data_IF_064726523462
#
_entry.id   IF_064726523462
#
_cell.length_a   1.000
_cell.length_b   1.000
_cell.length_c   1.000
_cell.angle_alpha   90.00
_cell.angle_beta   90.00
_cell.angle_gamma   90.00
#
_symmetry.space_group_name_H-M   'P 1'
#
loop_
_entity.id
_entity.type
_entity.pdbx_description
1 polymer ?
#
# COMPACT_ATOMS: atom_id res chain seq x y z
N UNK A 1 20.72 22.13 -12.42
CA UNK A 1 19.09 21.47 -12.86
C UNK A 1 19.07 20.35 -12.03
N UNK A 2 17.99 19.66 -11.30
CA UNK A 2 17.79 18.13 -10.85
C UNK A 2 17.59 17.44 -12.07
N UNK A 3 18.89 16.38 -12.41
CA UNK A 3 18.82 15.43 -13.07
C UNK A 3 17.47 14.47 -13.06
N UNK A 4 16.69 14.08 -14.01
CA UNK A 4 15.69 12.68 -13.84
C UNK A 4 16.15 11.68 -12.78
N UNK A 5 17.83 11.55 -13.19
CA UNK A 5 18.14 10.14 -12.03
C UNK A 5 18.16 10.91 -10.24
N UNK A 6 18.87 12.17 -10.02
CA UNK A 6 18.64 12.51 -9.07
C UNK A 6 16.97 12.78 -8.51
N UNK A 7 16.13 13.28 -9.19
CA UNK A 7 14.78 12.86 -8.86
C UNK A 7 14.59 11.71 -8.46
N UNK A 8 14.24 10.63 -9.42
CA UNK A 8 14.54 9.17 -9.02
C UNK A 8 14.96 8.82 -7.55
N UNK A 9 16.18 9.06 -7.43
CA UNK A 9 16.86 8.85 -6.51
C UNK A 9 16.51 9.49 -5.13
N UNK A 10 15.74 10.40 -5.53
CA UNK A 10 15.45 11.27 -4.02
C UNK A 10 14.12 10.48 -3.59
N UNK A 11 12.92 10.32 -4.41
CA UNK A 11 11.78 9.15 -4.60
C UNK A 11 12.30 8.35 -4.31
N UNK A 12 13.13 7.76 -4.59
CA UNK A 12 13.66 6.25 -3.93
C UNK A 12 13.66 6.13 -2.57
N UNK A 13 14.61 7.20 -1.94
CA UNK A 13 14.80 7.51 -0.73
C UNK A 13 13.48 7.72 0.39
N UNK A 14 12.50 8.31 -0.36
CA UNK A 14 11.29 8.35 0.27
C UNK A 14 10.24 7.14 0.08
N UNK A 15 10.87 6.29 -0.65
CA UNK A 15 10.40 5.26 -0.66
C UNK A 15 11.13 3.95 0.46
N UNK A 16 11.96 4.31 0.54
CA UNK A 16 12.78 3.49 1.13
C UNK A 16 12.92 3.82 2.83
N UNK A 17 12.22 4.92 3.32
CA UNK A 17 12.62 4.80 4.43
C UNK A 17 11.75 3.98 5.19
N UNK A 18 12.17 3.15 6.37
CA UNK A 18 11.32 2.16 6.91
C UNK A 18 12.16 2.63 8.18
N UNK A 19 10.48 3.10 9.42
CA UNK A 19 11.25 2.81 11.05
C UNK A 19 10.74 1.41 11.20
N UNK A 20 11.36 0.25 10.97
CA UNK A 20 11.52 -1.06 10.80
C UNK A 20 10.75 -1.63 9.73
N UNK A 21 9.63 -2.33 10.71
CA UNK A 21 8.50 -3.10 9.45
C UNK A 21 7.39 -2.46 9.98
N UNK A 22 7.24 -1.16 10.11
CA UNK A 22 6.34 -0.44 10.10
C UNK A 22 5.59 -0.02 8.64
N UNK A 23 4.33 -0.22 8.62
CA UNK A 23 3.88 0.11 7.06
C UNK A 23 3.74 1.78 7.29
N UNK A 24 4.06 2.23 6.78
CA UNK A 24 4.21 3.74 6.46
C UNK A 24 3.67 4.46 4.65
N UNK A 25 2.43 4.00 4.30
CA UNK A 25 2.34 4.47 2.94
C UNK A 25 1.73 5.91 2.79
N UNK A 26 2.19 6.84 3.97
CA UNK A 26 1.43 8.43 3.77
C UNK A 26 2.09 8.96 2.91
N UNK A 27 3.54 9.21 2.69
CA UNK A 27 4.06 9.70 1.68
C UNK A 27 4.28 9.31 0.11
N UNK A 28 4.24 7.59 0.14
CA UNK A 28 4.03 7.39 -1.00
C UNK A 28 2.89 7.19 -1.75
N UNK A 29 1.55 7.35 -1.12
CA UNK A 29 0.61 7.57 -1.64
C UNK A 29 -0.01 9.07 -2.34
N UNK A 30 0.59 10.08 -1.05
CA UNK A 30 0.58 11.53 -2.00
C UNK A 30 1.34 12.01 -2.68
N UNK A 31 2.52 10.85 -3.03
CA UNK A 31 3.04 10.98 -4.54
C UNK A 31 2.63 10.34 -5.62
N UNK A 32 2.20 9.51 -5.61
CA UNK A 32 1.23 9.18 -6.77
C UNK A 32 0.43 9.63 -6.82
N UNK A 33 -0.92 10.16 -6.28
CA UNK A 33 -1.65 11.03 -6.23
C UNK A 33 -1.47 12.88 -7.10
N UNK A 34 0.28 12.79 -6.20
CA UNK A 34 0.42 14.39 -7.25
C UNK A 34 0.79 14.20 -8.49
N UNK A 35 1.65 12.71 -8.54
CA UNK A 35 1.76 12.27 -9.93
C UNK A 35 0.65 12.09 -11.43
N UNK A 36 0.10 11.53 -10.68
CA UNK A 36 -1.86 11.46 -11.48
C UNK A 36 -1.76 12.79 -12.07
N UNK A 37 -2.26 13.73 -10.71
CA UNK A 37 -2.57 15.28 -11.38
C UNK A 37 -1.57 15.86 -12.10
N UNK A 38 -0.28 15.77 -11.89
CA UNK A 38 0.66 16.27 -13.30
C UNK A 38 0.38 15.62 -14.48
N UNK A 39 0.00 13.96 -14.37
CA UNK A 39 -0.19 13.73 -15.63
C UNK A 39 -1.82 14.06 -16.14
N UNK A 40 -2.19 14.32 -15.56
CA UNK A 40 -3.33 15.38 -15.82
C UNK A 40 -3.37 16.98 -16.34
N UNK A 41 -2.62 17.25 -16.24
CA UNK A 41 -1.90 18.49 -16.40
C UNK A 41 -1.95 19.80 -15.23
N UNK A 42 -1.97 19.29 -13.97
CA UNK A 42 -2.39 20.30 -13.04
C UNK A 42 -1.41 20.98 -12.82
N UNK A 43 -1.24 22.21 -12.39
CA UNK A 43 -0.31 23.04 -11.95
C UNK A 43 0.62 22.30 -10.69
N UNK A 44 1.69 23.24 -11.18
CA UNK A 44 2.54 22.89 -9.92
C UNK A 44 2.36 22.87 -8.67
N UNK A 45 1.76 23.42 -8.15
CA UNK A 45 1.58 23.73 -6.61
C UNK A 45 0.09 23.67 -6.65
N UNK A 46 0.08 22.59 -5.19
CA UNK A 46 -1.32 22.14 -4.57
C UNK A 46 -1.87 22.98 -3.22
N UNK A 47 -2.75 23.56 -3.09
CA UNK A 47 -4.02 23.68 -2.16
C UNK A 47 -3.93 22.52 -1.10
N UNK A 48 -3.38 22.53 0.18
CA UNK A 48 -3.74 21.51 1.22
C UNK A 48 -5.00 21.60 1.44
N UNK A 49 -6.13 22.07 1.52
CA UNK A 49 -7.42 22.39 2.08
C UNK A 49 -8.06 21.90 1.00
N UNK A 50 -8.03 22.53 -0.27
CA UNK A 50 -8.95 22.33 -1.25
C UNK A 50 -8.84 20.64 -2.08
N UNK A 51 -7.48 20.80 -2.30
CA UNK A 51 -6.66 19.50 -3.22
C UNK A 51 -6.07 18.44 -2.62
N UNK A 52 -5.78 18.36 -1.55
CA UNK A 52 -4.86 17.52 -1.17
C UNK A 52 -5.58 16.26 0.25
N UNK A 53 -6.17 17.12 1.47
CA UNK A 53 -7.14 16.76 2.29
C UNK A 53 -7.35 16.05 2.21
N UNK A 54 -8.93 15.79 1.57
CA UNK A 54 -9.50 14.50 1.22
C UNK A 54 -8.93 13.88 0.22
N UNK A 55 -8.85 13.55 -0.66
CA UNK A 55 -8.13 12.73 -1.90
C UNK A 55 -7.17 11.91 -1.05
N UNK A 56 -6.00 12.50 -0.38
CA UNK A 56 -4.97 11.67 0.14
C UNK A 56 -5.61 11.31 1.55
N UNK A 57 -6.44 11.70 2.72
CA UNK A 57 -7.46 11.08 3.29
C UNK A 57 -8.30 9.76 2.99
N UNK A 58 -8.59 9.73 1.89
CA UNK A 58 -9.16 8.79 1.00
C UNK A 58 -8.52 7.58 0.69
N UNK A 59 -7.55 7.44 0.12
CA UNK A 59 -6.27 6.81 -0.14
C UNK A 59 -5.40 6.36 1.28
N UNK A 60 -5.27 6.75 1.88
CA UNK A 60 -4.64 6.36 3.75
C UNK A 60 -5.98 5.27 4.14
N UNK A 61 -7.27 5.83 4.43
CA UNK A 61 -8.10 4.55 4.38
C UNK A 61 -8.44 3.28 3.92
N UNK A 62 -7.84 3.53 2.56
CA UNK A 62 -8.63 2.19 1.23
C UNK A 62 -7.17 2.02 1.52
N UNK A 63 -6.05 2.29 1.42
CA UNK A 63 -4.43 1.71 1.07
C UNK A 63 -3.57 1.69 2.58
N UNK A 64 -3.85 2.29 3.44
CA UNK A 64 -3.22 2.51 4.67
C UNK A 64 -3.65 1.25 5.68
N UNK A 65 -3.11 1.25 6.54
CA UNK A 65 -3.61 0.86 8.15
C UNK A 65 -4.50 1.49 8.65
N UNK A 66 -5.77 1.05 9.63
CA UNK A 66 -6.58 1.37 9.85
C UNK A 66 -6.02 1.93 11.32
N UNK A 67 -6.13 3.46 11.25
CA UNK A 67 -6.15 4.17 12.73
C UNK A 67 -7.29 5.13 12.86
N UNK A 68 -6.93 5.68 14.70
CA UNK A 68 -7.98 6.58 15.08
C UNK A 68 -8.31 7.78 14.24
N UNK A 69 -7.58 8.05 13.93
CA UNK A 69 -7.04 9.43 12.76
C UNK A 69 -6.20 9.17 11.93
N UNK A 70 -5.91 9.82 11.07
CA UNK A 70 -5.49 9.91 9.70
C UNK A 70 -4.90 11.60 9.65
N UNK A 71 -3.41 11.66 9.55
CA UNK A 71 -2.68 13.00 9.39
C UNK A 71 -2.45 13.15 8.04
N UNK A 72 -3.09 13.31 6.88
CA UNK A 72 -2.48 13.78 6.00
C UNK A 72 -2.00 14.72 5.64
N UNK A 73 -2.34 16.14 6.80
CA UNK A 73 -0.71 17.01 6.69
C UNK A 73 0.62 17.04 7.08
N UNK A 74 0.83 15.20 7.63
CA UNK A 74 2.40 14.98 7.59
C UNK A 74 3.26 14.50 6.91
N UNK A 75 2.82 13.71 6.03
CA UNK A 75 3.47 13.65 4.51
C UNK A 75 3.75 15.09 4.07
N UNK A 76 2.37 15.34 3.51
CA UNK A 76 2.38 17.00 2.58
C UNK A 76 3.99 17.94 3.48
N UNK A 77 3.71 17.78 4.58
CA UNK A 77 4.76 19.00 5.04
C UNK A 77 5.95 18.46 5.22
N UNK A 78 6.59 17.06 5.52
CA UNK A 78 7.38 16.98 5.80
C UNK A 78 7.90 16.46 4.46
N UNK A 79 7.21 16.07 3.36
CA UNK A 79 8.00 16.13 2.13
C UNK A 79 9.20 17.20 1.77
N UNK A 80 9.26 18.19 2.67
CA UNK A 80 10.12 19.33 2.22
C UNK A 80 11.36 19.03 2.42
N UNK A 81 11.87 18.18 3.55
CA UNK A 81 13.09 17.67 4.35
C UNK A 81 13.82 16.49 3.02
N UNK A 82 12.77 16.23 2.03
CA UNK A 82 13.80 15.11 1.38
C UNK A 82 14.10 16.01 -0.37
N UNK A 83 14.07 16.71 -0.59
CA UNK A 83 14.67 18.05 -1.28
C UNK A 83 14.27 18.10 -2.65
N UNK A 84 12.94 17.67 -2.97
CA UNK A 84 12.29 18.03 -4.49
C UNK A 84 11.13 17.92 -3.88
N UNK A 85 10.35 19.00 -3.10
CA UNK A 85 9.70 19.37 -2.44
C UNK A 85 9.48 20.80 -1.77
N UNK A 86 8.19 21.70 -2.69
CA UNK A 86 8.39 23.00 -1.99
C UNK A 86 6.82 23.61 -1.35
N UNK A 87 6.79 24.16 -0.52
CA UNK A 87 5.99 24.81 0.18
C UNK A 87 5.63 26.28 0.13
N UNK A 88 4.44 26.76 -0.30
CA UNK A 88 4.26 28.30 -0.80
C UNK A 88 3.45 28.42 0.70
N UNK A 89 3.19 29.82 1.00
CA UNK A 89 2.39 30.57 1.95
C UNK A 89 2.07 30.08 3.14
N UNK A 90 3.18 29.65 4.11
CA UNK A 90 3.47 28.71 5.03
C UNK A 90 3.80 30.09 6.26
N UNK A 91 3.69 30.83 5.80
CA UNK A 91 4.78 32.16 6.87
C UNK A 91 3.71 32.44 7.95
N UNK A 92 2.62 31.50 7.82
CA UNK A 92 1.60 32.16 9.62
C UNK A 92 1.26 30.95 9.87
N UNK A 93 2.14 29.66 9.59
CA UNK A 93 2.73 28.31 10.20
C UNK A 93 3.53 28.26 11.30
N UNK A 94 3.52 28.77 12.03
CA UNK A 94 4.22 29.40 13.43
C UNK A 94 4.49 27.57 14.34
N UNK A 95 6.27 27.71 14.32
CA UNK A 95 6.67 26.28 14.82
C UNK A 95 6.22 26.47 16.35
N UNK A 96 5.67 25.60 17.05
CA UNK A 96 5.13 25.01 18.25
C UNK A 96 6.63 24.54 19.35
N UNK A 97 6.45 25.38 20.69
CA UNK A 97 7.53 24.64 21.26
C UNK A 97 7.79 22.71 21.57
N UNK A 98 8.50 22.15 21.34
CA UNK A 98 8.46 20.56 20.72
C UNK A 98 7.55 20.06 20.16
N UNK A 99 6.71 21.13 19.17
CA UNK A 99 6.32 20.18 17.64
C UNK A 99 6.91 21.35 16.77
N UNK A 100 7.03 21.35 15.81
CA UNK A 100 7.72 22.51 14.29
C UNK A 100 6.81 21.83 13.43
N UNK A 101 6.20 21.24 13.28
CA UNK A 101 4.76 20.76 12.40
C UNK A 101 3.38 21.15 12.70
N UNK A 102 3.37 21.95 11.30
CA UNK A 102 1.86 22.99 11.44
C UNK A 102 0.48 21.89 11.80
N UNK A 103 -0.73 22.24 12.64
CA UNK A 103 -2.18 21.66 12.37
C UNK A 103 -2.75 21.37 11.04
N UNK A 104 -3.06 20.91 11.16
CA UNK A 104 -4.25 20.27 9.80
C UNK A 104 -4.85 21.73 9.09
N UNK A 105 -5.17 22.63 10.57
CA UNK A 105 -6.42 23.98 10.75
C UNK A 105 -5.24 25.04 10.16
N UNK A 106 -4.16 24.84 10.47
CA UNK A 106 -3.07 26.15 10.25
C UNK A 106 -2.70 25.81 8.73
N UNK A 107 -2.24 24.82 8.25
CA UNK A 107 -2.23 24.68 6.72
C UNK A 107 -3.46 25.36 5.35
N UNK A 108 -5.15 24.96 6.17
CA UNK A 108 -6.45 25.38 5.87
C UNK A 108 -6.16 26.55 5.77
N UNK A 109 -6.10 27.38 7.14
CA UNK A 109 -6.44 28.58 7.41
C UNK A 109 -5.29 30.14 6.68
N UNK A 110 -4.30 29.03 6.61
CA UNK A 110 -3.36 30.05 5.62
C UNK A 110 -3.09 29.50 3.95
N UNK A 111 -4.20 28.91 3.42
CA UNK A 111 -4.31 28.59 2.08
C UNK A 111 -2.80 28.01 1.52
N UNK A 112 -2.45 26.97 2.62
CA UNK A 112 -0.59 26.64 2.26
C UNK A 112 -0.62 25.90 1.21
N UNK A 113 -0.15 26.07 0.11
CA UNK A 113 -0.03 24.96 -1.16
C UNK A 113 1.68 24.22 -1.40
N UNK A 114 1.48 23.24 -2.16
CA UNK A 114 3.03 22.10 -1.80
C UNK A 114 2.42 21.53 -2.99
N UNK A 115 4.14 21.07 -3.56
CA UNK A 115 4.41 20.22 -4.85
C UNK A 115 5.98 20.07 -4.93
N UNK A 116 6.13 19.59 -6.04
CA UNK A 116 7.57 19.38 -7.21
C UNK A 116 8.07 20.79 -6.72
N UNK A 117 9.14 20.82 -6.37
CA UNK A 117 9.99 22.33 -6.55
C UNK A 117 10.16 22.84 -8.01
N UNK A 118 10.50 23.55 -8.50
CA UNK A 118 10.96 24.07 -9.74
C UNK A 118 11.21 23.21 -10.54
N UNK A 119 12.51 22.76 -10.42
CA UNK A 119 13.38 22.33 -11.21
C UNK A 119 12.95 20.85 -11.15
N UNK A 120 12.66 20.10 -10.48
CA UNK A 120 11.68 18.86 -10.24
C UNK A 120 10.58 18.98 -11.45
N UNK A 121 9.60 20.07 -10.97
CA UNK A 121 8.51 20.03 -12.14
C UNK A 121 8.47 19.99 -13.39
N UNK A 122 9.85 21.14 -14.24
CA UNK A 122 10.00 21.42 -15.49
C UNK A 122 11.07 19.77 -15.55
N UNK A 123 11.53 19.48 -14.77
CA UNK A 123 12.12 17.88 -15.73
C UNK A 123 10.75 16.81 -16.01
N UNK A 124 9.49 17.16 -15.13
CA UNK A 124 8.39 16.16 -15.32
C UNK A 124 7.23 16.91 -16.77
N UNK A 125 7.85 18.02 -17.06
CA UNK A 125 7.15 18.69 -18.17
C UNK A 125 7.33 18.88 -19.34
N UNK A 126 9.22 18.16 -19.09
CA UNK A 126 10.10 17.78 -20.39
C UNK A 126 9.98 16.64 -20.47
N UNK A 127 9.84 15.52 -20.01
CA UNK A 127 9.73 14.53 -19.69
C UNK A 127 8.12 13.42 -19.38
N UNK A 128 7.49 13.78 -19.74
CA UNK A 128 5.87 13.31 -19.01
C UNK A 128 6.05 11.78 -19.14
N UNK A 129 6.65 10.82 -19.60
CA UNK A 129 6.93 9.42 -19.65
C UNK A 129 7.83 9.23 -18.43
N UNK A 130 8.31 10.02 -17.52
CA UNK A 130 9.56 9.78 -16.22
C UNK A 130 8.04 9.57 -15.31
N UNK A 131 6.79 10.12 -15.38
CA UNK A 131 5.55 10.74 -14.18
C UNK A 131 4.98 8.62 -14.10
N UNK A 132 4.96 8.34 -15.37
CA UNK A 132 4.71 6.45 -14.79
C UNK A 132 5.93 5.79 -14.56
N UNK A 133 6.96 6.16 -14.87
CA UNK A 133 7.82 5.79 -14.44
C UNK A 133 8.54 5.77 -13.00
N UNK A 134 8.35 6.95 -12.09
CA UNK A 134 8.26 6.80 -11.04
C UNK A 134 7.04 6.51 -10.12
N UNK A 135 5.89 6.54 -10.71
CA UNK A 135 4.76 5.71 -10.36
C UNK A 135 4.92 4.64 -9.85
N UNK A 136 5.32 3.88 -10.80
CA UNK A 136 5.78 2.55 -11.41
C UNK A 136 6.69 2.24 -10.36
N UNK A 137 7.89 2.80 -9.75
CA UNK A 137 8.65 2.70 -8.66
C UNK A 137 8.22 2.40 -7.43
N UNK A 138 7.39 3.80 -7.37
CA UNK A 138 6.93 3.84 -5.77
C UNK A 138 5.90 2.43 -5.96
N UNK A 139 5.32 2.05 -6.61
CA UNK A 139 4.16 0.94 -6.63
C UNK A 139 5.05 -0.28 -6.01
N UNK A 140 5.59 -0.43 -7.01
CA UNK A 140 6.59 -1.29 -6.77
C UNK A 140 7.33 -2.00 -5.26
N UNK A 141 7.83 -0.65 -5.22
CA UNK A 141 8.73 -0.13 -3.84
C UNK A 141 7.94 -0.92 -2.56
N UNK A 142 6.66 0.05 -2.46
CA UNK A 142 5.67 0.35 -1.15
C UNK A 142 4.43 -0.70 -1.51
N UNK A 143 3.93 -1.47 -2.20
CA UNK A 143 2.71 -1.97 -2.57
C UNK A 143 3.11 -3.47 -2.44
N UNK A 144 2.13 -4.47 -2.29
CA UNK A 144 2.43 -5.96 -2.73
C UNK A 144 1.55 -6.06 -4.39
N UNK A 145 2.20 -6.74 -5.14
CA UNK A 145 1.33 -6.64 -6.14
C UNK A 145 0.00 -6.69 -6.53
N UNK A 146 -0.87 -7.22 -5.60
CA UNK A 146 -2.19 -7.13 -5.70
C UNK A 146 -2.65 -5.89 -6.03
N UNK A 147 -2.22 -4.67 -5.22
CA UNK A 147 -2.68 -3.61 -4.71
C UNK A 147 -2.28 -2.76 -5.53
N UNK A 148 -0.82 -3.06 -6.23
CA UNK A 148 -0.17 -2.23 -7.39
C UNK A 148 -0.80 -2.08 -8.41
N UNK A 149 -2.04 -2.51 -8.48
CA UNK A 149 -2.27 -2.51 -10.03
C UNK A 149 -3.66 -2.00 -9.70
N UNK A 150 -4.50 -2.31 -8.21
CA UNK A 150 -5.48 -1.09 -7.99
C UNK A 150 -5.62 -0.09 -7.82
N UNK A 151 -4.18 0.27 -7.02
CA UNK A 151 -3.89 2.09 -7.06
C UNK A 151 -3.42 2.63 -8.35
N UNK A 152 -2.66 1.94 -9.45
CA UNK A 152 -2.38 2.50 -10.56
C UNK A 152 -3.77 2.85 -11.31
N UNK A 153 -4.73 2.21 -11.31
CA UNK A 153 -5.93 1.84 -12.19
C UNK A 153 -7.00 2.76 -11.27
N UNK A 154 -7.23 2.90 -10.45
CA UNK A 154 -7.69 4.21 -9.46
C UNK A 154 -7.59 5.69 -9.16
N UNK A 155 -5.69 5.59 -9.99
CA UNK A 155 -5.12 7.04 -10.09
C UNK A 155 -4.97 7.10 -11.30
N UNK A 156 -5.56 6.46 -12.44
CA UNK A 156 -5.20 6.75 -13.96
C UNK A 156 -3.49 6.66 -14.38
N UNK A 157 -2.58 6.41 -13.62
CA UNK A 157 -1.18 5.71 -13.68
C UNK A 157 -1.12 4.35 -14.99
N UNK A 158 -0.27 4.70 -15.56
CA UNK A 158 0.46 3.51 -16.81
C UNK A 158 0.95 2.47 -16.00
N UNK A 159 0.50 1.36 -15.68
CA UNK A 159 1.50 0.70 -14.82
C UNK A 159 1.49 -0.57 -15.82
N UNK A 160 2.95 -0.84 -15.93
CA UNK A 160 3.47 -2.36 -16.51
C UNK A 160 3.84 -3.37 -15.59
N UNK A 161 2.62 -4.18 -15.51
CA UNK A 161 3.10 -5.55 -14.85
C UNK A 161 4.60 -5.93 -15.03
N UNK A 162 5.73 -6.05 -14.37
CA UNK A 162 6.77 -6.54 -14.45
C UNK A 162 7.16 -7.99 -13.27
N UNK A 163 7.32 -9.02 -14.26
CA UNK A 163 7.30 -10.13 -13.76
C UNK A 163 8.90 -10.46 -12.81
N UNK A 164 9.71 -9.60 -13.27
CA UNK A 164 10.87 -9.32 -12.25
C UNK A 164 10.98 -9.96 -10.26
N UNK A 165 9.89 -9.36 -10.08
CA UNK A 165 10.09 -9.97 -8.28
C UNK A 165 9.21 -11.05 -7.55
N UNK A 166 8.19 -11.80 -8.58
CA UNK A 166 7.84 -13.30 -7.57
C UNK A 166 9.20 -14.09 -7.88
N UNK A 167 9.54 -14.81 -6.92
CA UNK A 167 10.44 -15.72 -6.42
C UNK A 167 9.29 -16.80 -6.87
N UNK A 168 9.98 -17.49 -7.93
CA UNK A 168 8.87 -18.69 -8.54
C UNK A 168 8.60 -20.08 -7.38
N UNK A 169 10.30 -20.50 -6.99
CA UNK A 169 9.84 -21.13 -5.67
C UNK A 169 9.20 -20.53 -4.22
N UNK A 170 9.00 -19.61 -4.05
CA UNK A 170 8.47 -19.37 -3.03
C UNK A 170 6.53 -19.94 -3.46
N UNK A 171 6.02 -19.22 -4.52
CA UNK A 171 4.74 -19.70 -4.86
C UNK A 171 4.61 -20.94 -5.13
N UNK A 172 5.53 -22.01 -5.36
CA UNK A 172 5.74 -23.32 -5.53
C UNK A 172 5.74 -24.21 -4.11
N UNK A 173 6.55 -23.65 -3.11
CA UNK A 173 6.39 -24.46 -1.95
C UNK A 173 5.06 -23.96 -0.96
N UNK A 174 4.63 -23.08 -1.12
CA UNK A 174 3.60 -22.40 -0.34
C UNK A 174 2.42 -23.32 -1.12
N UNK A 175 1.88 -23.38 -2.29
CA UNK A 175 0.84 -24.17 -3.62
C UNK A 175 1.09 -25.23 -2.36
N UNK A 176 2.33 -26.11 -2.56
CA UNK A 176 2.61 -27.70 -2.35
C UNK A 176 2.17 -27.52 -0.43
N UNK A 177 2.58 -26.93 -0.06
CA UNK A 177 1.96 -27.08 1.53
C UNK A 177 0.87 -27.14 1.65
N UNK A 178 -0.25 -26.07 1.45
CA UNK A 178 -1.40 -25.77 1.06
C UNK A 178 -2.06 -26.86 -0.12
N UNK A 179 -1.59 -27.70 -0.32
CA UNK A 179 -2.14 -28.85 -1.46
C UNK A 179 -3.00 -27.90 -2.71
N UNK A 180 -2.30 -26.32 -3.02
CA UNK A 180 -3.19 -26.01 -3.99
C UNK A 180 -4.39 -25.58 -3.86
N UNK A 181 -4.53 -25.21 -2.51
CA UNK A 181 -5.77 -24.98 -2.50
C UNK A 181 -5.94 -23.75 -1.60
N UNK A 182 -6.85 -22.70 -1.50
CA UNK A 182 -7.03 -21.55 -0.89
C UNK A 182 -7.26 -21.83 0.45
N UNK A 183 -6.18 -21.42 1.49
CA UNK A 183 -6.31 -21.66 2.77
C UNK A 183 -8.06 -20.90 3.49
N UNK A 184 -8.17 -19.53 2.74
CA UNK A 184 -9.35 -19.36 3.37
C UNK A 184 -10.59 -19.93 2.86
N UNK A 185 -11.09 -20.08 1.98
CA UNK A 185 -12.18 -20.67 1.20
C UNK A 185 -12.38 -21.97 1.02
N UNK A 186 -11.31 -22.61 1.26
CA UNK A 186 -11.19 -24.20 0.10
C UNK A 186 -11.06 -24.54 -1.37
N UNK A 187 -11.17 -23.10 -2.02
CA UNK A 187 -11.18 -23.52 -3.59
C UNK A 187 -9.89 -23.82 -4.28
N UNK A 188 -10.29 -24.33 -5.00
CA UNK A 188 -9.04 -25.57 -5.61
C UNK A 188 -9.01 -25.65 -7.18
N UNK A 189 -10.12 -24.50 -8.06
CA UNK A 189 -10.30 -25.47 -9.09
C UNK A 189 -9.33 -25.24 -10.21
N UNK A 190 -9.58 -26.22 -11.16
CA UNK A 190 -8.62 -26.73 -12.10
C UNK A 190 -8.83 -27.28 -13.43
N UNK A 191 -8.53 -26.50 -14.63
CA UNK A 191 -9.15 -26.77 -15.53
C UNK A 191 -8.41 -27.47 -16.82
N UNK A 192 -8.47 -28.82 -16.63
CA UNK A 192 -7.64 -29.65 -17.48
C UNK A 192 -6.20 -30.00 -17.05
N UNK A 193 -6.35 -30.00 -15.81
CA UNK A 193 -4.91 -30.12 -14.76
C UNK A 193 -4.73 -28.84 -14.64
N UNK A 194 -4.25 -27.54 -14.91
CA UNK A 194 -4.23 -26.39 -14.99
C UNK A 194 -4.92 -25.81 -13.54
N UNK A 195 -4.26 -25.50 -12.84
CA UNK A 195 -4.46 -24.69 -11.84
C UNK A 195 -4.78 -23.15 -11.88
N UNK A 196 -6.03 -22.86 -11.40
CA UNK A 196 -6.45 -21.44 -12.02
C UNK A 196 -6.91 -20.41 -10.64
N UNK A 197 -6.83 -19.25 -10.48
CA UNK A 197 -6.53 -18.64 -9.84
C UNK A 197 -6.08 -18.56 -8.36
N UNK A 198 -5.08 -19.46 -7.67
CA UNK A 198 -4.42 -19.76 -6.72
C UNK A 198 -3.68 -19.14 -6.63
N UNK A 199 -2.90 -18.06 -5.83
CA UNK A 199 -1.50 -17.57 -5.02
C UNK A 199 -1.28 -18.02 -3.93
N UNK A 200 -0.05 -17.43 -4.12
CA UNK A 200 1.25 -17.42 -2.58
C UNK A 200 1.26 -15.93 -2.16
N UNK A 201 0.65 -15.74 -1.23
CA UNK A 201 0.33 -14.14 -0.57
C UNK A 201 1.05 -14.07 0.68
N UNK A 202 1.84 -13.05 0.63
CA UNK A 202 2.72 -12.48 1.92
C UNK A 202 2.11 -12.16 3.34
N UNK A 203 1.96 -12.85 4.39
CA UNK A 203 1.36 -12.25 5.36
C UNK A 203 2.06 -11.43 6.20
N UNK A 204 3.28 -11.38 6.04
CA UNK A 204 4.01 -9.83 6.38
C UNK A 204 4.50 -9.87 5.22
N UNK A 205 4.47 -8.56 4.08
CA UNK A 205 4.99 -8.18 2.91
C UNK A 205 6.19 -8.38 2.75
N UNK A 206 6.66 -8.62 1.50
CA UNK A 206 8.32 -8.80 1.35
C UNK A 206 8.39 -7.43 0.91
N UNK A 207 7.60 -6.52 0.43
CA UNK A 207 7.98 -4.87 0.74
C UNK A 207 8.52 -4.25 2.09
N UNK A 208 8.18 -4.60 2.96
CA UNK A 208 8.54 -4.27 4.35
C UNK A 208 9.35 -5.54 5.04
N UNK A 209 10.14 -6.56 4.31
CA UNK A 209 11.21 -7.37 5.04
C UNK A 209 10.74 -8.64 5.18
N UNK A 210 9.36 -9.37 5.00
CA UNK A 210 8.70 -10.04 5.28
C UNK A 210 9.72 -11.61 4.11
N UNK A 211 10.31 -12.43 4.64
CA UNK A 211 11.01 -13.31 4.28
C UNK A 211 10.16 -14.92 3.34
N UNK A 212 10.61 -15.33 2.18
CA UNK A 212 9.82 -16.08 0.85
C UNK A 212 10.23 -17.34 2.16
N UNK A 213 9.19 -17.47 2.75
CA UNK A 213 8.93 -18.79 3.77
C UNK A 213 7.33 -19.61 3.63
N UNK A 214 7.50 -20.92 3.80
CA UNK A 214 6.08 -21.19 4.04
C UNK A 214 5.46 -20.63 5.24
N UNK A 215 6.11 -20.62 6.23
CA UNK A 215 5.52 -19.71 7.50
C UNK A 215 5.13 -18.29 7.42
N UNK A 216 5.44 -17.85 5.84
CA UNK A 216 5.01 -16.53 6.05
C UNK A 216 4.37 -16.16 4.73
N UNK A 217 3.67 -17.67 4.03
CA UNK A 217 2.94 -17.67 3.07
C UNK A 217 1.52 -18.27 3.40
N UNK A 218 0.61 -17.71 2.75
CA UNK A 218 -1.20 -18.27 2.41
C UNK A 218 -1.22 -18.64 0.82
N UNK A 219 -1.51 -19.86 0.41
CA UNK A 219 -2.02 -20.24 -0.57
C UNK A 219 -3.84 -19.23 -0.55
N UNK A 220 -3.79 -19.01 -1.36
CA UNK A 220 -5.05 -17.52 -1.41
C UNK A 220 -5.94 -17.46 -2.67
N UNK A 221 -7.11 -18.14 -3.29
CA UNK A 221 -7.52 -17.37 -4.48
C UNK A 221 -7.17 -16.11 -4.71
N UNK A 222 -7.25 -15.72 -5.80
CA UNK A 222 -7.05 -14.29 -6.43
C UNK A 222 -7.79 -13.21 -5.94
N UNK A 223 -9.28 -13.13 -5.13
CA UNK A 223 -10.03 -12.67 -4.66
C UNK A 223 -9.70 -12.94 -3.24
N UNK A 224 -9.41 -13.30 -2.43
CA UNK A 224 -9.11 -13.38 -0.90
C UNK A 224 -7.85 -13.27 -0.84
N UNK A 225 -6.71 -13.34 -1.65
CA UNK A 225 -5.53 -12.73 -2.06
C UNK A 225 -5.73 -11.39 -1.92
N UNK A 226 -6.05 -10.34 -2.43
CA UNK A 226 -6.52 -8.78 -2.78
C UNK A 226 -6.99 -8.43 -2.02
N UNK A 227 -8.37 -9.33 -0.95
CA UNK A 227 -8.83 -8.93 0.26
C UNK A 227 -7.84 -8.51 1.28
N UNK A 228 -6.89 -9.89 1.27
CA UNK A 228 -5.45 -9.63 2.93
C UNK A 228 -5.05 -8.99 2.67
N UNK A 229 -4.75 -8.60 1.31
CA UNK A 229 -3.55 -7.39 1.11
C UNK A 229 -4.26 -5.90 1.51
N UNK A 230 -5.85 -6.11 0.97
CA UNK A 230 -6.76 -4.50 1.15
C UNK A 230 -6.80 -4.97 2.67
N UNK A 231 -6.50 -5.77 3.65
CA UNK A 231 -6.84 -5.52 5.20
C UNK A 231 -8.15 -5.99 5.44
N UNK A 232 -9.07 -6.51 4.49
CA UNK A 232 -10.59 -7.26 4.76
C UNK A 232 -10.94 -8.35 5.68
N UNK A 233 -9.61 -8.99 5.90
CA UNK A 233 -9.91 -9.84 6.75
C UNK A 233 -8.33 -10.22 7.09
N UNK A 234 -8.22 -11.13 8.56
CA UNK A 234 -6.93 -10.94 9.01
C UNK A 234 -7.20 -12.32 9.84
N UNK A 235 -6.12 -12.92 10.87
CA UNK A 235 -6.42 -13.90 12.02
C UNK A 235 -5.77 -13.34 13.04
N UNK A 236 -6.27 -14.03 13.84
CA UNK A 236 -6.03 -13.89 15.28
C UNK A 236 -4.77 -15.13 15.98
N UNK A 237 -4.37 -15.05 17.17
CA UNK A 237 -3.42 -15.48 17.36
C UNK A 237 -3.91 -16.90 17.57
N UNK A 238 -5.05 -17.63 17.48
CA UNK A 238 -5.18 -18.74 17.24
C UNK A 238 -5.33 -19.66 15.39
N UNK A 239 -4.93 -18.64 14.80
CA UNK A 239 -4.97 -18.70 13.26
C UNK A 239 -6.68 -18.82 13.21
N UNK A 240 -7.91 -18.33 13.97
CA UNK A 240 -8.68 -18.48 13.23
C UNK A 240 -8.80 -16.94 12.53
N UNK A 241 -9.89 -16.56 11.51
CA UNK A 241 -9.99 -16.04 10.36
C UNK A 241 -11.29 -14.88 11.60
N UNK A 242 -10.33 -13.58 10.94
CA UNK A 242 -11.37 -12.45 11.40
C UNK A 242 -11.58 -11.31 10.05
N UNK A 243 -13.30 -11.18 10.02
CA UNK A 243 -13.58 -10.07 8.61
C UNK A 243 -13.61 -8.88 9.46
N UNK A 244 -12.93 -7.57 8.40
CA UNK A 244 -13.13 -6.61 8.77
C UNK A 244 -14.64 -5.93 8.81
N UNK A 245 -14.55 -4.83 9.67
CA UNK A 245 -16.33 -4.33 9.85
C UNK A 245 -16.65 -3.52 8.85
N UNK A 246 -15.61 -2.88 8.64
CA UNK A 246 -15.31 -2.25 6.80
C UNK A 246 -16.26 -2.89 5.67
N UNK A 247 -15.85 -4.38 5.50
CA UNK A 247 -16.55 -5.50 4.82
C UNK A 247 -17.83 -5.31 4.32
N UNK A 248 -18.47 -5.17 3.07
CA UNK A 248 -19.85 -4.91 3.14
C UNK A 248 -20.65 -6.23 3.67
N UNK A 249 -22.14 -6.31 3.45
CA UNK A 249 -23.06 -7.17 4.13
C UNK A 249 -24.21 -7.83 3.10
N UNK A 250 -23.53 -7.32 1.25
CA UNK A 250 -24.13 -8.53 0.98
C UNK A 250 -24.73 -9.91 0.45
N UNK A 251 -25.49 -10.92 -0.08
CA UNK A 251 -25.57 -12.25 0.37
C UNK A 251 -24.85 -12.82 -0.65
N UNK A 252 -23.93 -11.99 -1.06
CA UNK A 252 -22.63 -13.00 -1.76
C UNK A 252 -20.93 -12.98 -0.98
N UNK A 253 -21.46 -11.21 -0.47
CA UNK A 253 -20.35 -11.17 0.26
C UNK A 253 -20.38 -11.80 1.57
N UNK A 254 -21.62 -11.96 2.03
CA UNK A 254 -21.75 -13.08 3.55
C UNK A 254 -21.43 -14.27 3.22
N UNK A 255 -21.68 -14.99 2.46
CA UNK A 255 -21.43 -16.57 1.78
C UNK A 255 -19.64 -16.42 1.77
N UNK A 256 -19.04 -15.50 0.53
CA UNK A 256 -17.32 -15.54 0.37
C UNK A 256 -16.82 -14.67 1.23
N UNK A 257 -16.99 -14.21 2.51
CA UNK A 257 -16.36 -13.93 3.75
C UNK A 257 -17.09 -13.81 5.00
N UNK A 258 -17.90 -13.63 5.60
CA UNK A 258 -18.71 -13.54 7.03
C UNK A 258 -19.00 -15.08 7.15
N UNK A 259 -19.52 -16.18 6.33
CA UNK A 259 -19.45 -17.21 7.25
C UNK A 259 -18.70 -17.56 7.75
N UNK A 260 -16.89 -16.86 7.10
CA UNK A 260 -16.05 -18.17 7.59
C UNK A 260 -15.20 -17.23 8.68
N UNK A 261 -16.25 -15.87 9.45
CA UNK A 261 -15.66 -15.59 10.55
C UNK A 261 -15.38 -16.16 11.84
N UNK A 262 -14.68 -16.14 12.45
CA UNK A 262 -14.01 -17.19 13.68
C UNK A 262 -13.94 -18.57 13.03
N UNK A 263 -13.90 -19.12 11.79
CA UNK A 263 -13.18 -20.35 11.40
C UNK A 263 -12.07 -20.48 11.31
N UNK A 264 -11.46 -21.82 11.69
CA UNK A 264 -10.47 -21.92 11.75
C UNK A 264 -9.76 -21.68 10.07
N UNK A 265 -8.37 -21.38 9.85
CA UNK A 265 -7.75 -21.54 8.65
C UNK A 265 -7.38 -23.23 7.90
N UNK A 266 -8.07 -23.10 6.71
CA UNK A 266 -7.07 -24.47 6.53
C UNK A 266 -5.77 -24.28 6.28
N UNK A 267 -5.05 -24.99 7.26
CA UNK A 267 -3.64 -25.04 7.72
C UNK A 267 -2.77 -26.16 6.78
N UNK A 268 -1.66 -26.23 6.24
CA UNK A 268 -1.08 -27.34 5.88
C UNK A 268 -0.93 -28.61 6.72
N UNK A 269 -0.59 -29.78 6.33
CA UNK A 269 -0.90 -30.73 6.88
C UNK A 269 0.00 -30.68 8.16
N UNK A 270 1.55 -30.36 7.82
CA UNK A 270 2.54 -30.22 8.47
C UNK A 270 2.34 -29.00 9.41
N UNK A 271 3.12 -29.59 11.08
CA UNK A 271 2.38 -28.32 11.65
C UNK A 271 3.88 -27.16 11.63
N UNK A 272 4.78 -27.82 11.25
CA UNK A 272 5.94 -26.97 11.34
C UNK A 272 6.26 -25.90 9.84
N UNK A 273 4.98 -25.77 9.20
CA UNK A 273 4.49 -25.25 7.74
C UNK A 273 3.59 -23.98 8.20
N UNK A 274 3.21 -24.00 9.70
CA UNK A 274 2.11 -22.98 10.25
C UNK A 274 2.69 -22.01 9.82
N UNK A 275 1.22 -21.20 9.30
CA UNK A 275 1.77 -19.59 9.52
C UNK A 275 2.17 -19.05 11.24
N UNK A 276 3.74 -18.19 11.35
CA UNK A 276 4.01 -17.79 12.67
C UNK A 276 3.22 -16.66 13.17
N UNK A 277 3.30 -16.54 14.13
CA UNK A 277 2.76 -15.21 15.26
C UNK A 277 3.95 -13.79 14.58
N UNK A 278 4.50 -14.80 14.47
CA UNK A 278 5.56 -13.15 14.19
C UNK A 278 5.05 -12.41 12.95
N UNK A 279 4.45 -12.83 11.76
CA UNK A 279 3.93 -12.89 10.59
C UNK A 279 2.56 -12.56 10.83
N UNK A 280 1.94 -13.28 11.19
CA UNK A 280 0.41 -12.97 11.56
C UNK A 280 0.28 -11.90 12.24
N UNK A 281 0.97 -11.62 13.70
CA UNK A 281 0.77 -10.52 14.26
C UNK A 281 1.09 -9.31 13.53
N UNK A 282 2.29 -9.06 12.36
CA UNK A 282 2.87 -8.01 11.51
C UNK A 282 1.61 -7.73 11.00
N UNK A 283 0.63 -8.58 10.26
CA UNK A 283 -0.40 -8.77 9.36
C UNK A 283 -1.52 -7.55 10.18
N UNK A 284 -1.65 -8.35 11.32
CA UNK A 284 -2.94 -7.91 12.41
C UNK A 284 -2.60 -6.67 12.84
N UNK A 285 -1.54 -5.77 13.40
CA UNK A 285 -0.97 -4.28 13.14
C UNK A 285 -1.02 -3.88 11.99
N UNK A 286 -0.27 -3.89 10.92
CA UNK A 286 -0.19 -3.06 9.65
C UNK A 286 -1.07 -3.12 8.49
N UNK A 287 -2.04 -4.32 8.87
CA UNK A 287 -2.68 -4.17 7.49
C UNK A 287 -4.01 -4.89 7.67
N UNK A 288 -4.36 -5.79 8.51
CA UNK A 288 -5.67 -6.04 8.91
C UNK A 288 -6.40 -4.82 9.97
N UNK A 289 -7.77 -4.72 9.10
CA UNK A 289 -8.67 -3.04 9.40
C UNK A 289 -9.74 -3.67 10.30
N UNK A 290 -8.92 -4.21 11.55
CA UNK A 290 -10.43 -4.77 12.37
C UNK A 290 -11.12 -3.88 12.96
#
# INVERSE_FOLDING_TARGET
>A
MISVETLQSAISNVSVWRQGDICAPHKPLLLLFVLSQYKAGHPRLFNYGLEIHEPLTRLLKEFGPKRRTDYPNMPFWRLRTDGFWEIANAEGCKPRRGNTQPTKQELIDNQVAGGFDEAAYQQLLAHPEVIDQLAQQILIDRFPESIQRILANQLGLDFIVRSKNRDPRFRDIVLRAYHSRCAFCGYDLRLDGALVGIQAAHIHWKTYGGPCVVNNGLALCSLHHDAFDMGAFGLDENLAIRISGGVSRSPVVDNLFWQRNGQQLHLPHDQTLWPTEQYVGWHRKQIFKA
#
